data_IF_397472832081
#
_entry.id   IF_397472832081
#
_cell.length_a   1.000
_cell.length_b   1.000
_cell.length_c   1.000
_cell.angle_alpha   90.00
_cell.angle_beta   90.00
_cell.angle_gamma   90.00
#
_symmetry.space_group_name_H-M   'P 1'
#
loop_
_entity.id
_entity.type
_entity.pdbx_description
1 polymer ?
#
# COMPACT_ATOMS: atom_id res chain seq x y z
N UNK A 1 -24.79 -39.78 -7.92
CA UNK A 1 -25.18 -38.14 -8.44
C UNK A 1 -25.58 -39.09 -10.24
N UNK A 2 -26.70 -39.10 -10.37
CA UNK A 2 -26.77 -39.20 -11.94
C UNK A 2 -26.17 -38.24 -13.24
N UNK A 3 -25.93 -39.30 -14.18
CA UNK A 3 -25.04 -38.46 -15.25
C UNK A 3 -25.95 -37.39 -15.61
N UNK A 4 -27.24 -37.82 -15.85
CA UNK A 4 -28.61 -36.85 -16.23
C UNK A 4 -28.71 -34.92 -15.66
N UNK A 5 -28.79 -35.27 -14.38
CA UNK A 5 -28.66 -34.11 -13.79
C UNK A 5 -27.36 -33.39 -12.92
N UNK A 6 -26.24 -34.09 -14.00
CA UNK A 6 -25.24 -32.96 -13.95
C UNK A 6 -25.31 -32.45 -15.30
N UNK A 7 -26.15 -33.52 -16.48
CA UNK A 7 -25.87 -32.75 -17.72
C UNK A 7 -26.98 -31.73 -17.74
N UNK A 8 -28.09 -31.89 -17.00
CA UNK A 8 -29.55 -30.66 -16.77
C UNK A 8 -29.02 -29.50 -16.50
N UNK A 9 -28.18 -29.61 -15.17
CA UNK A 9 -27.29 -28.75 -14.64
C UNK A 9 -26.44 -27.55 -15.48
N UNK A 10 -25.59 -28.12 -16.17
CA UNK A 10 -24.91 -27.73 -17.07
C UNK A 10 -25.40 -26.69 -18.44
N UNK A 11 -26.72 -27.88 -18.48
CA UNK A 11 -27.48 -26.69 -19.64
C UNK A 11 -28.15 -25.70 -19.16
N UNK A 12 -28.40 -25.63 -17.95
CA UNK A 12 -29.34 -24.45 -17.41
C UNK A 12 -28.38 -23.38 -16.44
N UNK A 13 -27.03 -23.79 -17.08
CA UNK A 13 -26.12 -22.68 -16.58
C UNK A 13 -25.29 -21.46 -17.84
N UNK A 14 -25.56 -23.22 -19.01
CA UNK A 14 -25.25 -21.93 -20.02
C UNK A 14 -26.24 -21.64 -20.35
N UNK A 15 -27.74 -21.81 -20.49
CA UNK A 15 -28.61 -20.80 -20.88
C UNK A 15 -28.68 -19.35 -20.22
N UNK A 16 -28.24 -19.78 -18.76
CA UNK A 16 -28.33 -18.23 -17.96
C UNK A 16 -27.27 -17.48 -18.23
N UNK A 17 -25.75 -17.85 -19.25
CA UNK A 17 -24.67 -16.95 -19.21
C UNK A 17 -24.61 -16.56 -20.89
N UNK A 18 -25.83 -17.18 -21.68
CA UNK A 18 -26.38 -16.86 -23.14
C UNK A 18 -27.11 -15.51 -22.61
N UNK A 19 -28.22 -15.83 -21.83
CA UNK A 19 -29.32 -14.66 -21.08
C UNK A 19 -28.93 -13.34 -20.77
N UNK A 20 -27.91 -13.41 -19.80
CA UNK A 20 -26.80 -12.52 -19.38
C UNK A 20 -26.18 -11.92 -20.76
N UNK A 21 -25.83 -12.57 -21.58
CA UNK A 21 -25.19 -12.46 -22.84
C UNK A 21 -25.90 -11.11 -23.79
N UNK A 22 -26.70 -11.93 -23.69
CA UNK A 22 -27.97 -11.25 -24.86
C UNK A 22 -28.93 -10.00 -24.27
N UNK A 23 -28.97 -9.99 -22.67
CA UNK A 23 -29.61 -8.80 -22.01
C UNK A 23 -28.30 -7.98 -21.60
N UNK A 24 -27.75 -7.11 -22.06
CA UNK A 24 -26.72 -6.56 -21.11
C UNK A 24 -27.13 -4.98 -20.07
N UNK A 25 -27.94 -5.45 -19.99
CA UNK A 25 -28.42 -4.71 -18.26
C UNK A 25 -27.62 -4.47 -17.48
N UNK A 26 -26.42 -3.83 -17.60
CA UNK A 26 -25.23 -3.86 -16.60
C UNK A 26 -23.77 -3.30 -16.51
N UNK A 27 -24.41 -1.82 -16.81
CA UNK A 27 -23.10 -0.70 -16.83
C UNK A 27 -22.63 -0.75 -18.17
N UNK A 28 -22.59 -0.19 -19.44
CA UNK A 28 -22.15 0.29 -20.40
C UNK A 28 -21.94 1.70 -20.01
N UNK A 29 -20.64 1.66 -19.24
CA UNK A 29 -19.91 3.32 -19.36
C UNK A 29 -19.89 3.94 -20.87
N UNK A 30 -20.57 4.28 -21.40
CA UNK A 30 -20.63 5.08 -22.44
C UNK A 30 -20.35 6.89 -21.82
N UNK A 31 -18.95 6.81 -22.72
CA UNK A 31 -18.91 8.03 -22.51
C UNK A 31 -19.31 9.12 -23.90
N UNK A 32 -20.55 9.74 -23.29
CA UNK A 32 -21.01 11.09 -24.16
C UNK A 32 -20.51 12.49 -23.76
N UNK A 33 -19.73 12.83 -24.35
CA UNK A 33 -19.05 14.17 -24.21
C UNK A 33 -20.27 15.32 -24.65
N UNK A 34 -20.77 15.99 -24.08
CA UNK A 34 -21.59 17.19 -23.82
C UNK A 34 -21.46 18.26 -22.60
N UNK A 35 -20.66 18.92 -22.34
CA UNK A 35 -21.11 20.20 -22.20
C UNK A 35 -20.66 20.22 -20.65
N UNK A 36 -19.68 20.58 -19.83
CA UNK A 36 -19.57 20.75 -18.42
C UNK A 36 -18.53 21.90 -18.22
N UNK A 37 -18.91 22.85 -17.59
CA UNK A 37 -18.19 24.19 -17.35
C UNK A 37 -16.64 24.22 -16.37
N UNK A 38 -15.81 24.99 -16.83
CA UNK A 38 -14.56 25.30 -16.35
C UNK A 38 -15.06 24.87 -14.40
N UNK A 39 -14.60 23.38 -14.48
CA UNK A 39 -13.99 23.66 -12.74
C UNK A 39 -12.92 24.16 -12.27
N UNK A 40 -12.68 25.13 -11.28
CA UNK A 40 -11.53 25.96 -11.15
C UNK A 40 -10.60 24.63 -10.83
N UNK A 41 -9.31 24.82 -10.78
CA UNK A 41 -8.26 24.21 -10.65
C UNK A 41 -7.85 24.14 -9.26
N UNK A 42 -8.44 23.31 -8.18
CA UNK A 42 -7.58 23.38 -6.76
C UNK A 42 -8.34 22.21 -6.09
N UNK A 43 -7.97 21.04 -7.03
CA UNK A 43 -8.11 19.86 -6.06
C UNK A 43 -7.76 18.58 -6.30
N UNK A 44 -6.35 18.46 -7.16
CA UNK A 44 -5.41 17.71 -7.54
C UNK A 44 -4.34 17.50 -6.85
N UNK A 45 -4.54 16.15 -5.87
CA UNK A 45 -3.26 15.71 -4.55
C UNK A 45 -4.13 14.60 -4.02
N UNK A 46 -4.74 13.86 -4.16
CA UNK A 46 -5.29 12.96 -3.13
C UNK A 46 -5.92 11.63 -3.36
N UNK A 47 -5.37 10.52 -2.81
CA UNK A 47 -5.21 9.16 -3.42
C UNK A 47 -3.81 8.33 -3.81
N UNK A 48 -2.51 8.91 -3.66
CA UNK A 48 -1.63 8.14 -3.29
C UNK A 48 -1.54 7.67 -2.06
N UNK A 49 -2.37 8.12 -1.12
CA UNK A 49 -2.19 8.14 0.30
C UNK A 49 -2.19 7.31 1.21
N UNK A 50 -2.95 5.90 0.78
CA UNK A 50 -3.14 4.79 2.02
C UNK A 50 -1.94 4.21 2.48
N UNK A 51 -0.68 4.38 2.04
CA UNK A 51 0.43 3.45 2.22
C UNK A 51 1.43 4.03 3.13
N UNK A 52 1.64 3.48 4.23
CA UNK A 52 2.57 3.78 5.03
C UNK A 52 3.92 3.00 5.19
N UNK A 53 4.61 2.85 5.59
CA UNK A 53 6.05 2.45 5.75
C UNK A 53 5.80 1.61 7.32
N UNK A 54 5.96 0.85 7.55
CA UNK A 54 6.00 -0.11 8.56
C UNK A 54 7.18 -1.04 8.95
N UNK A 55 7.62 -1.00 10.27
CA UNK A 55 8.77 -1.97 10.30
C UNK A 55 9.12 -3.25 10.80
N UNK A 56 9.23 -4.17 10.50
CA UNK A 56 9.22 -5.39 11.53
C UNK A 56 10.66 -5.75 12.32
N UNK A 57 10.50 -5.41 13.52
CA UNK A 57 11.24 -5.43 14.12
C UNK A 57 12.16 -6.64 14.62
N UNK A 58 11.11 -7.46 14.82
CA UNK A 58 12.41 -9.21 14.77
C UNK A 58 12.91 -9.36 13.71
N UNK A 59 12.90 -8.59 12.22
CA UNK A 59 14.35 -8.60 11.29
C UNK A 59 15.03 -7.64 11.26
N UNK A 60 14.50 -6.38 12.15
CA UNK A 60 15.56 -5.31 11.66
C UNK A 60 16.81 -5.38 12.63
N UNK A 61 17.72 -4.97 12.27
CA UNK A 61 19.36 -4.89 12.67
C UNK A 61 19.39 -4.01 13.25
N UNK A 62 18.51 -3.38 13.57
CA UNK A 62 18.62 -2.08 14.99
C UNK A 62 20.05 -1.15 14.25
N UNK A 63 20.54 -0.80 15.85
CA UNK A 63 21.52 -0.33 15.90
C UNK A 63 23.07 -0.51 14.67
N UNK A 64 22.90 -1.84 14.43
CA UNK A 64 24.07 -2.63 14.16
C UNK A 64 23.88 -2.47 12.36
N UNK A 65 22.99 -1.86 12.17
CA UNK A 65 22.35 -1.85 10.07
C UNK A 65 23.22 -0.64 9.46
N UNK A 66 23.98 -0.99 8.31
CA UNK A 66 24.90 0.03 7.69
C UNK A 66 24.34 1.32 7.27
N UNK A 67 23.21 0.81 6.64
CA UNK A 67 22.15 1.54 5.75
C UNK A 67 21.13 1.91 7.00
N UNK A 68 21.15 2.74 7.62
CA UNK A 68 20.11 2.96 9.01
C UNK A 68 18.92 3.72 8.48
N UNK A 69 17.79 3.38 8.00
CA UNK A 69 16.63 3.85 7.94
C UNK A 69 16.64 5.02 8.60
N UNK A 70 17.02 5.18 10.16
CA UNK A 70 16.88 6.17 10.75
C UNK A 70 17.45 7.90 10.02
N UNK A 71 18.49 7.03 9.69
CA UNK A 71 19.78 8.19 9.39
C UNK A 71 19.09 8.90 8.08
N UNK A 72 18.99 7.97 7.47
CA UNK A 72 18.11 8.47 5.71
C UNK A 72 16.98 9.09 6.17
N UNK A 73 15.59 8.71 7.16
CA UNK A 73 14.32 9.32 7.22
C UNK A 73 13.94 9.76 8.34
N UNK A 74 14.94 10.56 9.45
CA UNK A 74 14.60 10.86 10.58
C UNK A 74 13.15 11.26 11.10
N UNK A 75 12.40 11.87 10.12
CA UNK A 75 11.39 12.41 10.34
C UNK A 75 10.10 11.39 10.32
N UNK A 76 10.37 10.44 10.08
CA UNK A 76 9.58 8.81 10.14
C UNK A 76 9.92 7.73 10.79
N UNK A 77 11.30 7.29 10.73
CA UNK A 77 12.09 6.06 12.04
C UNK A 77 12.43 6.81 12.81
N UNK A 78 12.10 6.18 13.81
CA UNK A 78 13.15 6.43 15.07
C UNK A 78 13.31 4.97 16.04
N UNK A 79 14.08 4.95 16.59
CA UNK A 79 14.87 4.08 17.87
C UNK A 79 14.05 3.22 18.68
N UNK A 80 13.34 2.33 18.99
CA UNK A 80 12.70 1.87 19.58
C UNK A 80 13.11 1.28 21.11
N UNK A 81 12.93 2.35 22.29
CA UNK A 81 13.61 1.86 23.40
C UNK A 81 13.41 0.29 24.12
N UNK A 82 12.63 -0.06 23.87
CA UNK A 82 12.13 -1.46 24.35
C UNK A 82 12.86 -2.55 23.53
N UNK A 83 12.81 -2.12 22.44
CA UNK A 83 13.49 -3.45 21.56
C UNK A 83 15.00 -2.92 20.65
N UNK A 84 15.32 -1.41 20.37
CA UNK A 84 16.66 -1.35 20.21
C UNK A 84 16.45 -1.53 18.70
N UNK A 85 15.01 -1.77 18.16
CA UNK A 85 15.21 -1.72 16.83
C UNK A 85 14.49 -0.59 16.24
N UNK A 86 14.51 -0.04 14.99
CA UNK A 86 14.18 0.86 14.08
C UNK A 86 12.43 0.40 14.36
N UNK A 87 11.41 1.59 14.43
CA UNK A 87 10.31 1.58 14.52
C UNK A 87 9.75 3.07 13.41
N UNK A 88 8.55 2.56 12.94
CA UNK A 88 8.16 3.95 12.21
C UNK A 88 6.80 4.33 12.74
N UNK A 89 6.99 5.95 12.72
CA UNK A 89 5.67 6.64 13.56
C UNK A 89 4.78 6.12 12.87
N UNK A 90 3.44 5.66 13.46
CA UNK A 90 2.34 5.62 12.89
C UNK A 90 1.53 6.53 12.27
N UNK A 91 0.60 6.20 11.10
CA UNK A 91 0.48 7.48 10.19
C UNK A 91 -0.63 8.34 10.97
N UNK A 92 -1.44 8.11 12.12
CA UNK A 92 -1.38 8.72 12.63
C UNK A 92 -1.19 9.79 13.69
N UNK A 93 0.07 9.47 14.08
CA UNK A 93 0.76 10.45 14.74
C UNK A 93 2.44 11.26 13.65
N UNK A 94 1.82 11.16 12.83
CA UNK A 94 2.44 11.64 11.91
C UNK A 94 2.11 13.31 11.53
N UNK A 95 2.66 14.03 11.87
CA UNK A 95 1.62 15.62 11.47
C UNK A 95 2.27 16.14 10.01
N UNK A 96 2.68 15.22 9.05
CA UNK A 96 2.48 15.87 7.65
C UNK A 96 4.25 16.07 7.33
N UNK A 97 4.48 15.86 6.08
CA UNK A 97 6.02 15.65 5.63
C UNK A 97 6.84 16.78 5.18
N UNK A 98 6.78 18.04 6.37
CA UNK A 98 7.47 19.20 6.36
C UNK A 98 8.38 18.93 7.21
N UNK A 99 9.61 18.56 6.80
CA UNK A 99 11.05 18.66 7.36
C UNK A 99 11.64 19.71 6.75
N UNK A 100 11.28 20.58 7.99
CA UNK A 100 12.40 21.95 7.70
C UNK A 100 12.54 22.90 6.64
N UNK A 101 11.27 22.96 5.75
CA UNK A 101 10.87 23.74 4.75
C UNK A 101 11.75 23.30 3.32
N UNK A 102 12.18 21.82 3.58
CA UNK A 102 12.33 20.60 2.29
C UNK A 102 10.67 20.28 1.81
N UNK A 103 10.82 20.06 0.57
CA UNK A 103 9.80 19.83 -0.53
C UNK A 103 8.94 18.45 -0.28
N UNK A 104 7.67 18.11 0.23
CA UNK A 104 7.05 16.59 0.56
C UNK A 104 7.64 15.64 -0.67
N UNK A 105 8.55 15.77 -1.94
CA UNK A 105 8.93 15.40 -2.75
C UNK A 105 10.41 14.81 -2.76
N UNK A 106 11.21 15.38 -1.77
CA UNK A 106 12.56 15.02 -1.04
C UNK A 106 12.73 13.99 -0.05
N UNK A 107 11.07 14.14 0.72
CA UNK A 107 11.15 13.69 1.96
C UNK A 107 10.73 12.18 1.70
N UNK A 108 9.71 11.88 0.09
CA UNK A 108 9.25 10.73 -0.13
C UNK A 108 10.30 9.73 -1.02
N UNK A 109 11.25 10.66 -1.37
CA UNK A 109 12.80 10.03 -2.35
C UNK A 109 13.62 9.43 -0.60
N UNK A 110 13.72 10.29 0.04
CA UNK A 110 14.48 10.02 1.43
C UNK A 110 13.42 8.58 1.70
N UNK A 111 12.16 8.37 2.37
CA UNK A 111 11.71 7.02 2.63
C UNK A 111 11.99 6.01 1.29
N UNK A 112 11.91 6.40 0.41
CA UNK A 112 11.81 5.17 -0.87
C UNK A 112 14.01 4.86 -0.49
N UNK A 113 13.96 5.70 -0.33
CA UNK A 113 15.79 5.07 -0.63
C UNK A 113 16.07 3.98 1.06
N UNK A 114 15.29 5.07 2.27
CA UNK A 114 15.81 3.91 3.22
C UNK A 114 14.87 2.26 3.15
N UNK A 115 13.95 2.17 2.18
CA UNK A 115 13.30 1.18 2.17
C UNK A 115 14.04 0.58 1.18
N UNK A 116 14.82 1.15 -0.27
CA UNK A 116 15.70 0.38 -1.14
C UNK A 116 16.52 -0.26 -0.62
N UNK A 117 17.75 0.61 0.35
CA UNK A 117 19.15 0.24 1.26
C UNK A 117 19.00 -0.80 1.99
N UNK A 118 17.23 -1.13 2.65
CA UNK A 118 17.29 -2.14 4.10
C UNK A 118 17.88 -3.49 3.88
N UNK A 119 19.10 -4.27 3.91
CA UNK A 119 19.66 -5.09 3.63
C UNK A 119 18.35 -6.33 3.82
N UNK A 120 17.85 -6.29 5.08
CA UNK A 120 16.81 -7.36 5.99
C UNK A 120 15.57 -6.80 5.13
N UNK A 121 15.75 -6.17 4.24
CA UNK A 121 14.43 -5.97 3.60
C UNK A 121 13.08 -5.84 4.86
N UNK A 122 13.25 -5.35 5.90
CA UNK A 122 12.62 -5.34 7.30
C UNK A 122 11.31 -4.07 7.06
N UNK A 123 11.39 -3.59 6.32
CA UNK A 123 10.56 -2.30 5.68
C UNK A 123 9.10 -2.52 4.48
N UNK A 124 7.97 -2.03 5.08
CA UNK A 124 6.99 -2.77 4.53
C UNK A 124 6.08 -1.64 4.30
N UNK A 125 5.39 -1.24 2.91
CA UNK A 125 4.55 -0.50 2.74
C UNK A 125 3.02 -0.97 3.01
N UNK A 126 2.44 -0.62 3.81
CA UNK A 126 1.32 -1.05 4.57
C UNK A 126 -0.28 -0.27 4.60
N UNK A 127 -1.27 -0.33 4.98
CA UNK A 127 -2.10 0.93 5.04
C UNK A 127 -2.34 0.94 6.58
N UNK A 128 -2.69 2.28 6.75
CA UNK A 128 -3.10 2.30 8.45
C UNK A 128 -4.17 1.46 9.39
N UNK A 129 -5.15 0.77 8.32
CA UNK A 129 -5.55 -0.72 9.17
C UNK A 129 -4.43 -1.66 9.25
N UNK A 130 -3.65 -1.78 8.23
CA UNK A 130 -2.30 -3.07 8.46
C UNK A 130 -1.29 -2.98 8.79
N UNK A 131 -1.29 -1.76 9.23
CA UNK A 131 -0.05 -0.87 9.99
C UNK A 131 -0.75 -1.31 11.50
N UNK A 132 -1.53 -1.14 12.10
CA UNK A 132 -2.49 -1.19 13.34
C UNK A 132 -2.34 -3.11 13.62
N UNK A 133 -3.07 -3.31 12.89
CA UNK A 133 -2.69 -5.15 13.24
C UNK A 133 -1.04 -5.71 13.28
N UNK A 134 -0.62 -5.03 12.38
CA UNK A 134 0.98 -5.70 12.58
C UNK A 134 2.18 -5.46 13.98
N UNK A 135 1.67 -3.58 14.29
CA UNK A 135 1.87 -3.66 15.51
C UNK A 135 1.18 -4.14 16.53
N UNK A 136 0.02 -4.67 16.74
CA UNK A 136 -0.68 -5.86 17.53
C UNK A 136 -0.08 -6.53 17.63
N UNK A 137 -0.15 -7.77 16.71
CA UNK A 137 0.80 -8.50 16.72
C UNK A 137 2.16 -8.67 16.95
N UNK A 138 2.95 -7.29 17.10
CA UNK A 138 4.13 -7.34 17.30
C UNK A 138 4.18 -7.49 18.57
N UNK A 139 3.58 -6.15 19.16
CA UNK A 139 3.37 -5.87 20.50
C UNK A 139 2.99 -7.55 21.14
N UNK A 140 2.53 -8.28 21.09
CA UNK A 140 2.06 -9.33 21.66
C UNK A 140 3.18 -10.56 21.56
N UNK A 141 4.20 -10.40 20.85
CA UNK A 141 5.22 -11.24 20.48
C UNK A 141 6.28 -10.51 21.56
N UNK A 142 6.45 -9.10 21.80
CA UNK A 142 7.05 -8.05 22.79
C UNK A 142 6.82 -8.68 23.80
N UNK A 143 5.36 -8.48 24.32
CA UNK A 143 5.33 -8.75 25.91
C UNK A 143 5.33 -10.62 26.02
N UNK A 144 5.56 -11.23 25.31
CA UNK A 144 6.11 -12.52 25.35
C UNK A 144 4.33 -12.97 25.38
N UNK A 145 3.41 -12.56 25.37
CA UNK A 145 2.31 -13.53 24.76
C UNK A 145 1.86 -14.45 23.81
N UNK A 146 2.50 -14.10 22.67
CA UNK A 146 2.95 -15.22 21.57
C UNK A 146 4.36 -15.68 21.66
N UNK A 147 4.93 -16.87 21.02
CA UNK A 147 6.24 -17.52 20.84
C UNK A 147 6.56 -16.90 20.33
N UNK A 148 8.00 -16.26 20.20
CA UNK A 148 9.05 -15.40 19.06
C UNK A 148 8.30 -16.34 17.61
N UNK A 149 8.70 -17.78 17.34
CA UNK A 149 8.75 -18.15 15.69
C UNK A 149 7.21 -18.29 15.61
N UNK A 150 6.19 -19.04 16.28
CA UNK A 150 4.86 -18.51 15.83
C UNK A 150 4.29 -17.30 15.46
N UNK A 151 4.15 -16.30 16.52
CA UNK A 151 4.29 -14.84 15.85
C UNK A 151 5.35 -13.76 14.80
N UNK A 152 6.40 -14.69 14.85
CA UNK A 152 7.63 -14.17 13.01
C UNK A 152 6.68 -14.89 12.25
N UNK A 153 6.20 -16.32 12.04
CA UNK A 153 5.38 -16.76 11.33
C UNK A 153 4.34 -15.98 10.46
N UNK A 154 3.55 -15.98 11.46
CA UNK A 154 2.21 -14.97 11.74
C UNK A 154 2.03 -13.87 10.83
N UNK A 155 3.07 -12.71 11.07
CA UNK A 155 3.58 -11.66 10.98
C UNK A 155 4.11 -11.69 9.34
N UNK A 156 4.92 -12.84 9.06
CA UNK A 156 5.48 -12.73 7.67
C UNK A 156 4.23 -13.45 6.87
N UNK A 157 3.68 -14.44 7.19
CA UNK A 157 1.91 -14.63 6.24
C UNK A 157 0.83 -13.12 6.05
N UNK A 158 1.41 -12.18 7.28
CA UNK A 158 0.17 -11.59 7.42
C UNK A 158 0.87 -9.73 6.38
N UNK A 159 2.04 -9.55 6.36
CA UNK A 159 3.09 -8.95 4.88
C UNK A 159 2.51 -9.68 3.39
N UNK A 160 3.01 -10.93 3.19
CA UNK A 160 3.01 -11.66 2.07
C UNK A 160 1.40 -11.08 1.91
N UNK A 161 0.73 -11.29 2.15
CA UNK A 161 -1.49 -10.84 1.99
C UNK A 161 -1.50 -9.52 2.08
N UNK A 162 -0.83 -8.56 2.89
CA UNK A 162 -0.59 -7.29 2.55
C UNK A 162 -0.07 -6.63 1.63
N UNK A 163 1.13 -7.25 0.80
CA UNK A 163 1.74 -6.48 -0.38
C UNK A 163 1.43 -7.34 -1.54
N UNK A 164 0.14 -8.36 -1.26
CA UNK A 164 -0.64 -8.75 -2.79
C UNK A 164 -1.61 -7.96 -2.89
N UNK A 165 -2.49 -7.52 -1.72
CA UNK A 165 -3.68 -6.90 -1.59
C UNK A 165 -3.42 -5.48 -2.16
N UNK A 166 -2.25 -4.99 -2.06
CA UNK A 166 -1.88 -3.44 -1.87
C UNK A 166 -1.43 -3.06 -3.22
N UNK A 167 -0.74 -4.34 -3.71
CA UNK A 167 -0.35 -4.53 -5.19
C UNK A 167 -1.49 -4.33 -6.03
N UNK A 168 -2.97 -5.00 -5.39
CA UNK A 168 -4.09 -4.77 -6.56
C UNK A 168 -5.16 -3.72 -6.32
N UNK A 169 -4.67 -2.58 -5.53
CA UNK A 169 -5.45 -1.62 -5.18
C UNK A 169 -5.63 -0.52 -6.83
N UNK A 170 -6.34 -0.15 -7.28
CA UNK A 170 -6.79 0.26 -8.15
C UNK A 170 -5.81 2.04 -7.66
N UNK A 171 -4.39 2.21 -8.65
CA UNK A 171 -3.51 3.20 -8.55
C UNK A 171 -4.65 4.19 -9.07
N UNK A 172 -4.47 5.76 -8.60
CA UNK A 172 -5.12 7.11 -9.03
C UNK A 172 -4.23 7.02 -10.15
N UNK A 173 -5.14 7.04 -11.56
CA UNK A 173 -4.47 7.79 -12.69
C UNK A 173 -3.95 8.76 -12.96
N UNK A 174 -2.62 8.58 -12.71
CA UNK A 174 -1.83 10.04 -12.61
C UNK A 174 -2.10 10.60 -14.26
N UNK A 175 -3.11 11.85 -13.85
CA UNK A 175 -3.19 12.65 -15.25
C UNK A 175 -1.76 12.79 -15.86
N UNK A 176 -1.32 12.77 -17.11
CA UNK A 176 -0.08 13.07 -17.25
C UNK A 176 -0.43 14.28 -17.07
N UNK A 177 0.90 15.30 -16.65
CA UNK A 177 1.22 16.70 -16.40
C UNK A 177 0.72 17.08 -18.09
N UNK A 178 -0.11 18.20 -18.34
CA UNK A 178 -0.25 19.10 -19.85
C UNK A 178 1.04 20.04 -19.48
N UNK A 179 2.09 19.63 -19.95
CA UNK A 179 2.96 20.65 -19.77
C UNK A 179 2.99 20.71 -21.30
N UNK A 180 2.18 22.28 -21.36
CA UNK A 180 1.88 23.40 -22.31
C UNK A 180 2.98 23.71 -23.02
N UNK A 181 4.36 23.32 -22.82
CA UNK A 181 5.71 23.83 -22.98
C UNK A 181 5.98 22.92 -24.25
N UNK A 182 6.29 23.65 -25.52
CA UNK A 182 6.26 22.93 -26.67
C UNK A 182 7.97 22.64 -26.51
N UNK A 183 8.58 22.07 -26.47
CA UNK A 183 10.23 21.54 -26.45
C UNK A 183 10.48 21.31 -27.95
N UNK A 184 11.35 22.23 -28.07
CA UNK A 184 11.88 22.43 -29.80
C UNK A 184 12.46 21.26 -29.80
N UNK A 185 12.19 20.02 -30.60
CA UNK A 185 13.27 19.39 -31.13
C UNK A 185 13.54 19.86 -32.19
N UNK A 186 14.74 20.81 -32.50
CA UNK A 186 15.63 20.99 -33.76
C UNK A 186 15.03 22.33 -34.70
#
# INVERSE_FOLDING_TARGET
MDAQEITTRLVLAYELLLEEAENPTGRRWRSSGSGGGWIDDEEEDEEDGDLWPWVNEIRCLGQSCRSSCIVTAPFLFSYAEDTARARAMSPNAFQGWSVGGETKDRARYCVNLAVGQCPELCIHYVTSDQHAELTDKLQGIIDGMVPLQEGAFDIQAYIAKASYDNNRRPRAKRRPKAEGEYVDWY
#
